data_IF_394655092825
#
_entry.id   IF_394655092825
#
_cell.length_a   1.000
_cell.length_b   1.000
_cell.length_c   1.000
_cell.angle_alpha   90.00
_cell.angle_beta   90.00
_cell.angle_gamma   90.00
#
_symmetry.space_group_name_H-M   'P 1'
#
loop_
_entity.id
_entity.type
_entity.pdbx_description
1 polymer ?
#
# COMPACT_ATOMS: atom_id res chain seq x y z
N UNK A 1 -20.51 12.67 13.49
CA UNK A 1 -20.64 14.15 13.50
C UNK A 1 -19.52 14.29 12.25
N UNK A 2 -18.29 14.57 12.77
CA UNK A 2 -17.09 14.54 11.69
C UNK A 2 -17.76 14.35 9.92
N UNK A 3 -18.33 13.33 9.78
CA UNK A 3 -19.04 12.68 8.23
C UNK A 3 -19.74 13.45 7.85
N UNK A 4 -20.56 14.46 8.91
CA UNK A 4 -22.00 15.22 8.86
C UNK A 4 -21.07 16.87 8.36
N UNK A 5 -19.86 17.07 9.06
CA UNK A 5 -19.61 18.28 9.32
C UNK A 5 -19.34 18.51 7.65
N UNK A 6 -18.07 17.60 7.41
CA UNK A 6 -17.27 17.63 5.41
C UNK A 6 -18.05 17.38 4.78
N UNK A 7 -19.44 16.48 4.79
CA UNK A 7 -20.20 16.41 3.74
C UNK A 7 -20.90 17.86 3.95
N UNK A 8 -21.44 18.89 4.82
CA UNK A 8 -21.88 20.11 5.27
C UNK A 8 -21.13 21.31 4.56
N UNK A 9 -20.02 21.16 4.30
CA UNK A 9 -18.42 21.75 4.33
C UNK A 9 -18.13 21.93 2.46
N UNK A 10 -18.48 20.30 2.55
CA UNK A 10 -18.68 20.45 0.90
C UNK A 10 -19.87 20.75 0.27
N UNK A 11 -21.13 20.56 0.44
CA UNK A 11 -22.17 21.01 0.06
C UNK A 11 -21.95 22.72 -0.23
N UNK A 12 -21.56 23.32 1.02
CA UNK A 12 -22.08 24.77 1.26
C UNK A 12 -20.80 25.01 -0.25
N UNK A 13 -19.64 24.74 0.08
CA UNK A 13 -18.16 24.90 -1.02
C UNK A 13 -18.66 24.77 -2.12
N UNK A 14 -19.34 23.52 -2.91
CA UNK A 14 -19.58 23.50 -4.25
C UNK A 14 -20.81 23.54 -4.90
N UNK A 15 -21.81 24.04 -3.87
CA UNK A 15 -22.75 24.19 -4.13
C UNK A 15 -23.48 22.75 -4.44
N UNK A 16 -22.88 21.64 -4.92
CA UNK A 16 -23.74 20.93 -5.54
C UNK A 16 -23.80 19.04 -4.43
N UNK A 17 -24.42 18.94 -4.93
CA UNK A 17 -24.97 16.90 -3.83
C UNK A 17 -23.30 16.24 -4.14
N UNK A 18 -22.84 16.38 -2.75
CA UNK A 18 -21.61 14.82 -3.10
C UNK A 18 -21.39 14.01 -4.09
N UNK A 19 -22.47 12.87 -3.84
CA UNK A 19 -22.82 11.67 -4.64
C UNK A 19 -22.80 11.95 -6.10
N UNK A 20 -23.04 13.38 -6.45
CA UNK A 20 -23.56 13.35 -7.82
C UNK A 20 -22.11 14.41 -8.77
N UNK A 21 -21.84 14.83 -7.15
CA UNK A 21 -20.48 15.09 -7.93
C UNK A 21 -19.20 14.14 -8.17
N UNK A 22 -19.25 13.21 -6.96
CA UNK A 22 -17.94 12.17 -6.85
C UNK A 22 -18.55 11.66 -8.26
N UNK A 23 -19.83 11.15 -8.86
CA UNK A 23 -20.10 10.38 -9.67
C UNK A 23 -19.95 11.32 -11.22
N UNK A 24 -19.70 12.10 -11.35
CA UNK A 24 -19.49 13.34 -12.61
C UNK A 24 -18.05 13.09 -12.60
N UNK A 25 -17.76 13.23 -11.61
CA UNK A 25 -16.04 13.10 -11.55
C UNK A 25 -15.43 11.92 -11.82
N UNK A 26 -16.03 11.05 -11.41
CA UNK A 26 -15.09 9.42 -11.53
C UNK A 26 -15.26 9.04 -13.33
N UNK A 27 -16.63 9.92 -13.92
CA UNK A 27 -17.21 9.26 -15.08
C UNK A 27 -16.44 10.45 -16.58
N UNK A 28 -15.90 11.64 -15.30
CA UNK A 28 -15.57 12.88 -16.41
C UNK A 28 -14.67 12.14 -17.88
N UNK A 29 -13.66 11.53 -16.97
CA UNK A 29 -12.19 11.38 -18.25
C UNK A 29 -12.92 9.72 -18.64
N UNK A 30 -12.20 9.04 -19.64
CA UNK A 30 -11.96 7.79 -20.15
C UNK A 30 -10.98 7.19 -19.16
N UNK A 31 -9.79 7.90 -19.05
CA UNK A 31 -9.12 7.47 -18.63
C UNK A 31 -9.09 6.90 -16.80
N UNK A 32 -10.52 7.53 -16.28
CA UNK A 32 -10.69 7.43 -14.91
C UNK A 32 -11.53 6.23 -15.10
N UNK A 33 -12.38 6.13 -15.91
CA UNK A 33 -13.54 5.04 -16.21
C UNK A 33 -13.00 3.58 -16.63
N UNK A 34 -11.61 3.86 -17.32
CA UNK A 34 -10.88 2.61 -17.35
C UNK A 34 -10.27 2.08 -16.10
N UNK A 35 -9.48 3.14 -15.73
CA UNK A 35 -8.82 2.56 -13.99
C UNK A 35 -9.87 2.35 -12.92
N UNK A 36 -11.03 2.82 -13.04
CA UNK A 36 -12.14 2.38 -12.18
C UNK A 36 -12.44 0.83 -12.54
N UNK A 37 -12.64 0.63 -13.68
CA UNK A 37 -13.14 -0.44 -14.01
C UNK A 37 -12.18 -1.89 -13.47
N UNK A 38 -10.72 -1.25 -13.99
CA UNK A 38 -9.48 -2.16 -13.85
C UNK A 38 -9.35 -2.75 -12.25
N UNK A 39 -9.34 -1.42 -11.57
CA UNK A 39 -9.86 -1.64 -9.32
C UNK A 39 -10.79 -2.52 -9.38
N UNK A 40 -12.14 -2.42 -10.08
CA UNK A 40 -13.41 -3.46 -10.16
C UNK A 40 -12.70 -4.76 -10.17
N UNK A 41 -12.18 -5.07 -11.46
CA UNK A 41 -11.18 -6.49 -11.44
C UNK A 41 -10.89 -6.95 -10.56
N UNK A 42 -9.60 -5.96 -9.97
CA UNK A 42 -8.74 -6.47 -9.25
C UNK A 42 -9.49 -6.68 -7.76
N UNK A 43 -10.61 -6.01 -7.79
CA UNK A 43 -10.90 -6.50 -5.91
C UNK A 43 -11.73 -7.39 -6.40
N UNK A 44 -12.26 -7.52 -7.14
CA UNK A 44 -13.09 -9.17 -7.57
C UNK A 44 -12.17 -10.61 -7.88
N UNK A 45 -10.94 -10.21 -8.32
CA UNK A 45 -9.71 -11.00 -8.40
C UNK A 45 -9.41 -11.53 -6.74
N UNK A 46 -9.32 -10.56 -6.14
CA UNK A 46 -8.52 -10.83 -4.53
C UNK A 46 -9.87 -10.81 -3.39
N UNK A 47 -11.10 -11.07 -3.54
CA UNK A 47 -12.01 -11.78 -3.59
C UNK A 47 -12.32 -12.90 -3.41
N UNK A 48 -12.71 -13.48 -5.13
CA UNK A 48 -11.75 -14.71 -5.23
C UNK A 48 -11.19 -15.22 -4.70
N UNK A 49 -9.53 -14.95 -4.77
CA UNK A 49 -8.60 -15.23 -3.86
C UNK A 49 -8.63 -15.47 -2.72
N UNK A 50 -9.26 -14.82 -1.60
CA UNK A 50 -9.81 -15.27 -0.70
C UNK A 50 -10.77 -16.30 -0.41
N UNK A 51 -11.45 -16.33 -1.25
CA UNK A 51 -12.79 -17.55 -0.66
C UNK A 51 -12.05 -18.51 -1.28
N UNK A 52 -11.02 -18.68 -2.53
CA UNK A 52 -10.30 -19.99 -3.01
C UNK A 52 -9.41 -20.39 -2.04
N UNK A 53 -9.05 -19.72 -1.10
CA UNK A 53 -7.54 -20.16 -0.24
C UNK A 53 -8.52 -20.54 1.10
N UNK A 54 -9.70 -19.76 1.25
CA UNK A 54 -10.60 -20.53 2.53
C UNK A 54 -11.16 -21.70 2.37
N UNK A 55 -11.56 -22.18 1.03
CA UNK A 55 -11.64 -23.55 0.67
C UNK A 55 -10.85 -24.66 1.12
N UNK A 56 -9.84 -24.69 1.21
CA UNK A 56 -8.78 -25.60 1.24
C UNK A 56 -8.51 -25.97 2.97
N UNK A 57 -9.06 -27.14 3.25
CA UNK A 57 -9.77 -27.92 5.16
C UNK A 57 -8.13 -27.51 5.40
N UNK A 58 -7.83 -26.95 6.64
CA UNK A 58 -7.11 -26.69 7.82
C UNK A 58 -5.96 -26.04 7.01
N UNK A 59 -6.04 -24.94 6.03
CA UNK A 59 -4.78 -24.59 5.37
C UNK A 59 -4.77 -23.61 6.53
N UNK A 60 -3.41 -22.90 6.82
CA UNK A 60 -2.38 -21.61 7.28
C UNK A 60 -2.27 -21.41 6.02
N UNK A 61 -2.58 -19.98 5.67
CA UNK A 61 -1.77 -19.03 4.71
C UNK A 61 -0.07 -19.00 5.00
N UNK A 62 0.82 -19.23 4.15
CA UNK A 62 2.01 -19.42 4.26
C UNK A 62 2.67 -17.28 3.74
N UNK A 63 3.73 -17.08 5.00
CA UNK A 63 4.11 -15.75 4.59
C UNK A 63 4.06 -15.29 2.94
N UNK A 64 4.63 -15.99 2.09
CA UNK A 64 4.63 -15.90 0.69
C UNK A 64 2.79 -15.79 0.43
N UNK A 65 1.80 -16.55 0.63
CA UNK A 65 0.68 -16.38 0.31
C UNK A 65 -0.14 -14.59 0.89
N UNK A 66 0.63 -14.67 2.61
CA UNK A 66 0.40 -13.16 2.60
C UNK A 66 0.79 -12.33 2.34
N UNK A 67 1.86 -12.56 1.01
CA UNK A 67 1.86 -11.48 0.47
C UNK A 67 1.57 -10.93 -1.21
N UNK A 68 0.68 -11.95 -1.32
CA UNK A 68 -0.01 -12.05 -2.51
C UNK A 68 -0.83 -10.32 -2.44
N UNK A 69 -1.19 -9.82 -1.40
CA UNK A 69 -1.77 -8.54 -1.16
C UNK A 69 -0.67 -7.41 -1.26
N UNK A 70 0.70 -7.38 -0.88
CA UNK A 70 1.41 -6.72 -1.50
C UNK A 70 1.58 -7.03 -3.31
N UNK A 71 1.64 -7.53 -3.85
CA UNK A 71 1.56 -7.51 -5.20
C UNK A 71 0.13 -7.10 -5.75
N UNK A 72 -0.57 -7.03 -5.19
CA UNK A 72 -1.91 -6.83 -5.49
C UNK A 72 -2.32 -4.86 -5.73
N UNK A 73 -1.58 -4.50 -4.26
CA UNK A 73 -2.09 -3.34 -4.30
C UNK A 73 -0.60 -2.25 -5.14
N UNK A 74 0.65 -3.13 -5.80
CA UNK A 74 1.11 -2.23 -6.73
C UNK A 74 0.85 -2.67 -8.12
N UNK A 75 -0.35 -3.68 -8.43
CA UNK A 75 -0.99 -3.08 -9.26
C UNK A 75 -2.04 -2.35 -9.56
N UNK A 76 -2.39 -2.18 -8.65
CA UNK A 76 -3.63 -1.17 -8.08
C UNK A 76 -2.91 0.35 -8.46
N UNK A 77 -1.84 0.44 -7.48
CA UNK A 77 -1.43 1.62 -7.11
C UNK A 77 -0.46 2.26 -8.19
N UNK A 78 0.22 1.55 -8.98
CA UNK A 78 0.90 1.84 -10.07
C UNK A 78 0.54 2.66 -11.06
N UNK A 79 -0.78 1.98 -10.96
CA UNK A 79 -1.32 2.72 -12.87
C UNK A 79 -2.03 4.12 -12.38
N UNK A 80 -2.51 3.81 -10.64
CA UNK A 80 -3.09 5.20 -10.44
C UNK A 80 -2.46 5.96 -10.38
N UNK A 81 -0.90 5.59 -9.77
CA UNK A 81 0.11 7.12 -9.82
C UNK A 81 0.34 7.78 -10.93
N UNK A 82 0.53 6.77 -11.97
CA UNK A 82 1.03 7.03 -13.54
C UNK A 82 -0.06 7.97 -14.59
N UNK A 83 -1.19 7.67 -13.93
CA UNK A 83 -2.66 7.59 -15.00
C UNK A 83 -3.07 9.17 -14.49
N UNK A 84 -3.59 9.06 -13.08
CA UNK A 84 -4.62 9.91 -12.41
C UNK A 84 -4.29 10.01 -10.46
N UNK A 85 -3.38 10.58 -10.11
CA UNK A 85 -2.91 10.54 -8.67
C UNK A 85 -4.08 11.11 -7.77
N UNK A 86 -4.72 12.18 -8.56
CA UNK A 86 -6.32 12.61 -7.86
C UNK A 86 -7.47 11.88 -7.30
N UNK A 87 -7.80 10.66 -8.59
CA UNK A 87 -8.18 9.75 -8.40
C UNK A 87 -8.10 8.82 -7.26
N UNK A 88 -6.89 8.39 -7.64
CA UNK A 88 -6.26 7.39 -6.79
C UNK A 88 -6.30 7.97 -5.13
N UNK A 89 -5.49 9.60 -4.78
CA UNK A 89 -6.27 9.74 -3.51
C UNK A 89 -7.57 9.84 -3.15
N UNK A 90 -8.59 10.49 -4.11
CA UNK A 90 -10.07 9.74 -3.47
C UNK A 90 -10.50 8.74 -3.14
N UNK A 91 -9.93 7.70 -4.19
CA UNK A 91 -10.53 6.17 -3.92
C UNK A 91 -9.36 5.42 -3.25
N UNK A 92 -8.55 5.50 -2.37
CA UNK A 92 -7.69 5.40 -1.37
C UNK A 92 -7.88 5.59 0.15
N UNK A 93 -9.00 6.92 -0.06
CA UNK A 93 -9.96 7.62 1.32
C UNK A 93 -10.96 6.72 1.04
N UNK A 94 -11.65 6.77 0.24
CA UNK A 94 -12.75 5.78 0.18
C UNK A 94 -12.45 4.24 1.03
N UNK A 95 -11.92 3.52 0.04
CA UNK A 95 -11.10 2.48 0.44
C UNK A 95 -10.57 2.63 2.34
N UNK A 96 -9.98 3.00 2.72
CA UNK A 96 -9.58 3.44 4.11
C UNK A 96 -10.49 3.34 4.74
N UNK A 97 -11.75 4.23 4.25
CA UNK A 97 -13.36 4.65 4.85
C UNK A 97 -14.18 2.70 5.46
N UNK A 98 -14.01 2.47 3.84
CA UNK A 98 -14.67 1.11 3.68
C UNK A 98 -13.75 0.00 4.88
N UNK A 99 -12.31 -0.03 4.53
CA UNK A 99 -11.89 -1.04 5.64
C UNK A 99 -11.69 -1.27 7.14
N UNK A 100 -11.65 0.11 7.54
CA UNK A 100 -12.25 0.80 9.27
C UNK A 100 -13.81 0.04 9.13
N UNK A 101 -14.61 0.48 8.70
CA UNK A 101 -16.10 -0.03 8.36
C UNK A 101 -16.20 -1.39 8.69
N UNK A 102 -15.48 -2.01 7.68
CA UNK A 102 -15.25 -3.70 7.75
C UNK A 102 -14.88 -3.96 8.53
N UNK A 103 -14.14 -3.81 9.79
CA UNK A 103 -13.18 -3.60 10.92
C UNK A 103 -13.94 -3.97 11.73
N UNK A 104 -14.79 -3.08 11.89
CA UNK A 104 -15.96 -2.47 13.20
C UNK A 104 -16.51 -3.57 12.99
N UNK A 105 -17.65 -3.56 11.98
CA UNK A 105 -18.40 -5.08 11.99
C UNK A 105 -18.03 -6.15 12.41
N UNK A 106 -16.61 -6.57 12.28
CA UNK A 106 -15.76 -7.63 12.79
C UNK A 106 -15.73 -7.84 13.96
N UNK A 107 -15.81 -6.52 14.68
CA UNK A 107 -15.10 -6.42 16.18
C UNK A 107 -16.78 -5.99 16.91
N UNK A 108 -17.67 -5.76 15.89
CA UNK A 108 -19.01 -5.57 16.95
C UNK A 108 -19.91 -7.06 16.32
N UNK A 109 -19.03 -7.80 15.85
CA UNK A 109 -19.97 -9.22 15.73
C UNK A 109 -21.52 -9.08 15.06
N UNK A 110 -21.30 -7.93 13.63
CA UNK A 110 -22.80 -7.73 13.04
C UNK A 110 -22.93 -8.72 12.24
N UNK A 111 -24.06 -9.59 12.53
CA UNK A 111 -24.76 -10.76 12.24
C UNK A 111 -24.38 -11.22 10.38
N UNK A 112 -23.80 -11.88 10.29
CA UNK A 112 -23.60 -12.75 8.74
C UNK A 112 -22.75 -11.47 8.43
N UNK A 113 -22.27 -10.93 8.74
CA UNK A 113 -21.11 -9.61 7.67
C UNK A 113 -19.68 -9.88 8.55
N UNK A 114 -19.82 -10.08 10.24
CA UNK A 114 -18.91 -10.01 11.07
C UNK A 114 -18.10 -11.41 11.37
N UNK A 115 -18.81 -12.51 10.77
CA UNK A 115 -18.55 -13.89 10.95
C UNK A 115 -18.19 -14.28 9.27
N UNK A 116 -18.76 -14.02 8.16
CA UNK A 116 -18.10 -13.75 7.15
C UNK A 116 -16.82 -12.96 7.16
N UNK A 117 -16.43 -12.04 7.45
CA UNK A 117 -15.27 -10.90 7.23
C UNK A 117 -14.18 -11.84 8.49
N UNK A 118 -14.44 -12.24 9.87
CA UNK A 118 -13.79 -13.00 10.10
C UNK A 118 -13.09 -14.51 9.76
N UNK A 119 -13.82 -15.38 9.17
CA UNK A 119 -13.29 -16.34 8.71
C UNK A 119 -12.86 -16.46 7.17
N UNK A 120 -13.28 -15.02 6.25
CA UNK A 120 -12.35 -15.22 5.37
C UNK A 120 -11.26 -14.70 5.90
N UNK A 121 -10.65 -13.99 6.84
CA UNK A 121 -9.26 -13.48 7.26
C UNK A 121 -8.51 -14.25 8.16
N UNK A 122 -9.05 -15.30 9.10
CA UNK A 122 -8.56 -16.15 9.67
C UNK A 122 -7.73 -16.74 9.07
N UNK A 123 -8.01 -17.58 8.03
CA UNK A 123 -6.23 -18.27 7.55
C UNK A 123 -5.34 -17.46 6.97
N UNK A 124 -5.28 -15.95 7.46
CA UNK A 124 -4.28 -15.22 7.00
C UNK A 124 -3.53 -14.37 8.45
N UNK A 125 -4.27 -15.10 9.20
CA UNK A 125 -3.45 -13.92 10.49
C UNK A 125 -2.23 -14.55 10.87
N UNK A 126 -1.38 -14.11 11.25
CA UNK A 126 0.05 -13.94 12.10
C UNK A 126 0.27 -13.42 13.32
N UNK A 127 1.76 -13.27 13.44
CA UNK A 127 1.57 -13.20 14.96
C UNK A 127 1.41 -11.65 15.14
N UNK A 128 1.70 -10.81 14.04
CA UNK A 128 1.29 -9.13 14.01
C UNK A 128 -0.07 -8.98 14.38
N UNK A 129 -0.95 -10.01 13.65
CA UNK A 129 -2.07 -9.79 14.21
C UNK A 129 -2.85 -10.67 15.45
N UNK A 130 -1.93 -10.74 16.50
CA UNK A 130 -2.38 -11.20 17.17
C UNK A 130 -3.42 -10.56 18.21
N UNK A 131 -3.38 -9.72 18.32
CA UNK A 131 -4.29 -8.43 18.80
C UNK A 131 -5.60 -8.74 18.54
N UNK A 132 -7.02 -7.62 18.92
CA UNK A 132 -8.20 -7.47 18.83
C UNK A 132 -8.30 -7.51 17.31
N UNK A 133 -7.25 -6.66 16.46
CA UNK A 133 -7.86 -5.94 15.27
C UNK A 133 -7.10 -6.51 14.48
N UNK A 134 -7.41 -6.42 13.04
CA UNK A 134 -6.69 -6.98 11.91
C UNK A 134 -6.19 -5.90 11.39
N UNK A 135 -5.09 -5.74 11.45
CA UNK A 135 -4.19 -4.20 10.93
C UNK A 135 -3.76 -4.04 9.92
N UNK A 136 -2.73 -5.67 9.54
CA UNK A 136 -2.11 -6.01 8.43
C UNK A 136 -2.17 -4.55 6.88
N UNK A 137 -3.47 -5.18 6.75
CA UNK A 137 -4.33 -4.87 5.56
C UNK A 137 -4.46 -3.29 5.41
N UNK A 138 -5.17 -3.13 6.39
CA UNK A 138 -5.23 -1.34 6.93
C UNK A 138 -3.78 -0.73 6.51
N UNK A 139 -2.59 -1.25 7.50
CA UNK A 139 -1.70 -0.60 7.33
C UNK A 139 -0.68 -0.77 5.86
N UNK A 140 -0.75 -1.53 5.27
CA UNK A 140 -0.54 -1.67 3.76
C UNK A 140 -1.20 -0.46 2.82
N UNK A 141 -2.53 -0.69 3.01
CA UNK A 141 -3.15 0.60 2.13
C UNK A 141 -2.37 2.54 2.64
N UNK A 142 -2.73 2.04 4.25
CA UNK A 142 -2.27 3.47 4.65
C UNK A 142 -0.69 3.66 4.00
N UNK A 143 0.54 2.73 4.41
CA UNK A 143 1.26 2.77 3.69
C UNK A 143 1.39 3.50 2.43
N UNK A 144 1.06 2.77 1.51
CA UNK A 144 0.93 2.98 0.09
C UNK A 144 0.40 3.93 -0.14
N UNK A 145 -0.41 4.67 0.80
CA UNK A 145 -1.47 6.03 0.51
C UNK A 145 -0.67 7.63 1.03
N UNK A 146 0.09 7.16 2.00
CA UNK A 146 0.78 8.57 2.64
C UNK A 146 1.32 9.37 1.76
N UNK A 147 2.49 8.99 1.60
CA UNK A 147 3.01 9.45 -0.09
C UNK A 147 2.07 10.22 -0.86
N UNK A 148 0.84 10.07 -1.45
CA UNK A 148 0.02 10.10 -1.86
C UNK A 148 -0.59 11.57 -1.27
N UNK A 149 -0.86 10.82 -0.34
CA UNK A 149 -1.66 11.95 0.59
C UNK A 149 -1.27 13.29 1.04
N UNK A 150 0.35 12.93 1.16
CA UNK A 150 1.79 14.43 2.01
C UNK A 150 1.80 14.70 0.84
N UNK A 151 2.14 14.61 -0.20
CA UNK A 151 2.52 15.23 -1.75
C UNK A 151 1.72 16.14 -1.95
N UNK A 152 0.37 16.05 -2.04
CA UNK A 152 -0.49 17.11 -2.73
C UNK A 152 -0.76 17.90 -1.07
N UNK A 153 0.08 18.18 -0.24
CA UNK A 153 -0.02 19.30 0.68
C UNK A 153 1.64 20.07 0.87
N UNK A 154 2.37 19.21 0.31
CA UNK A 154 4.35 19.64 0.45
C UNK A 154 4.91 20.24 -0.63
N UNK A 155 4.09 20.25 -1.60
CA UNK A 155 4.50 20.18 -3.08
C UNK A 155 3.77 21.28 -3.98
N UNK A 156 3.86 22.48 -4.81
CA UNK A 156 3.07 23.09 -5.53
C UNK A 156 3.72 22.39 -6.84
N UNK A 157 4.64 21.43 -6.91
CA UNK A 157 5.35 20.78 -8.23
C UNK A 157 4.10 20.01 -8.78
N UNK A 158 3.51 20.32 -10.12
CA UNK A 158 2.61 19.60 -10.63
C UNK A 158 3.36 18.61 -11.39
N UNK A 159 3.23 17.45 -11.51
CA UNK A 159 3.77 16.31 -12.37
C UNK A 159 4.04 14.98 -11.61
N UNK A 160 4.78 14.36 -12.50
CA UNK A 160 5.22 12.90 -11.79
C UNK A 160 6.05 12.94 -11.13
N UNK A 161 5.99 12.71 -9.74
CA UNK A 161 7.27 12.19 -8.82
C UNK A 161 7.38 10.94 -8.00
N UNK A 162 8.82 10.47 -8.18
CA UNK A 162 9.34 9.26 -8.17
C UNK A 162 8.64 9.02 -6.30
N UNK A 163 8.64 10.14 -5.28
CA UNK A 163 8.28 9.82 -4.00
C UNK A 163 7.09 9.49 -4.07
N UNK A 164 6.42 9.41 -4.27
CA UNK A 164 4.80 9.18 -5.20
C UNK A 164 5.06 7.45 -4.80
N UNK A 165 5.94 6.97 -4.88
CA UNK A 165 5.82 5.30 -4.68
C UNK A 165 6.75 4.44 -3.65
N UNK A 166 6.80 5.04 -3.44
CA UNK A 166 7.51 5.06 -1.31
C UNK A 166 7.02 3.58 -1.05
N UNK A 167 5.82 3.93 -0.76
CA UNK A 167 5.09 2.72 -0.38
C UNK A 167 5.06 1.40 -1.53
N UNK A 168 5.03 1.44 -2.42
CA UNK A 168 5.37 0.63 -3.58
C UNK A 168 6.67 0.00 -3.62
N UNK A 169 7.71 0.78 -3.79
CA UNK A 169 9.15 0.61 -3.62
C UNK A 169 9.21 -0.05 -2.11
N UNK A 170 8.78 0.05 -1.16
CA UNK A 170 9.34 -0.25 -0.08
C UNK A 170 8.94 -1.30 0.26
N UNK A 171 7.94 -0.94 0.44
CA UNK A 171 6.26 -2.60 1.29
C UNK A 171 6.14 -3.11 0.26
N UNK A 172 5.60 -2.95 -1.18
CA UNK A 172 4.64 -3.39 -1.97
C UNK A 172 5.74 -4.70 -2.65
N UNK A 173 7.11 -4.07 -2.89
CA UNK A 173 8.07 -5.03 -3.60
C UNK A 173 9.25 -5.57 -2.89
N UNK A 174 9.86 -4.29 -2.03
CA UNK A 174 10.86 -4.08 -1.04
C UNK A 174 10.75 -5.45 0.18
N UNK A 175 9.91 -5.38 0.79
CA UNK A 175 9.43 -6.33 2.13
C UNK A 175 9.07 -7.45 1.55
N UNK A 176 7.98 -7.59 0.22
CA UNK A 176 7.93 -9.01 -0.43
C UNK A 176 8.93 -9.68 -0.99
N UNK A 177 10.30 -8.89 -1.63
CA UNK A 177 11.33 -9.47 -1.78
C UNK A 177 12.08 -10.05 -0.32
N UNK A 178 11.98 -9.06 0.34
CA UNK A 178 13.02 -9.33 1.80
C UNK A 178 12.15 -10.98 2.59
N UNK A 179 10.66 -10.83 2.38
CA UNK A 179 10.23 -12.21 3.08
C UNK A 179 10.30 -12.65 2.00
N UNK A 180 9.94 -13.33 1.09
CA UNK A 180 10.36 -14.32 -0.59
C UNK A 180 12.00 -14.92 0.04
N UNK A 181 12.38 -13.68 -0.34
CA UNK A 181 13.82 -14.53 -0.68
C UNK A 181 14.46 -14.69 1.23
N UNK A 182 14.12 -14.11 2.21
CA UNK A 182 14.41 -14.31 3.73
C UNK A 182 13.62 -16.33 3.73
N UNK A 183 12.66 -16.49 3.44
CA UNK A 183 11.84 -17.54 2.72
C UNK A 183 12.87 -18.74 2.87
N UNK A 184 13.07 -18.58 1.03
CA UNK A 184 13.89 -18.87 0.46
C UNK A 184 15.42 -19.50 0.54
N UNK A 185 16.25 -18.60 0.71
CA UNK A 185 17.64 -18.58 0.37
C UNK A 185 18.14 -17.89 1.82
N UNK A 186 17.43 -17.60 3.22
CA UNK A 186 17.63 -17.27 4.44
C UNK A 186 18.54 -18.57 5.25
N UNK A 187 19.90 -18.36 5.19
CA UNK A 187 20.73 -18.90 6.30
C UNK A 187 21.11 -17.98 7.20
N UNK A 188 21.58 -16.24 7.16
CA UNK A 188 21.86 -15.87 8.13
C UNK A 188 21.43 -14.57 9.23
N UNK A 189 21.34 -14.89 10.15
CA UNK A 189 20.50 -13.52 10.60
C UNK A 189 21.05 -12.47 11.36
N UNK A 190 20.27 -11.58 10.96
CA UNK A 190 20.71 -10.40 11.73
C UNK A 190 20.88 -10.48 13.06
N UNK A 191 21.76 -9.91 14.09
CA UNK A 191 21.51 -10.04 15.21
C UNK A 191 21.02 -9.37 16.08
N UNK A 192 20.22 -10.05 16.94
CA UNK A 192 18.88 -9.71 17.65
C UNK A 192 17.14 -9.68 17.31
N UNK A 193 17.54 -9.96 15.56
CA UNK A 193 15.94 -9.86 14.70
C UNK A 193 16.06 -11.74 13.82
N UNK A 194 14.53 -11.93 13.82
CA UNK A 194 14.22 -13.01 12.93
C UNK A 194 14.86 -12.49 11.36
N UNK A 195 14.78 -11.31 11.05
CA UNK A 195 15.44 -10.75 9.56
C UNK A 195 16.78 -11.52 9.03
N UNK A 196 16.45 -12.31 8.07
CA UNK A 196 17.66 -12.64 7.25
C UNK A 196 18.79 -11.65 6.52
N UNK A 197 20.35 -11.43 6.28
CA UNK A 197 20.93 -10.85 5.81
C UNK A 197 20.01 -11.59 3.83
N UNK A 198 20.25 -12.15 3.64
CA UNK A 198 19.94 -12.61 2.48
C UNK A 198 18.75 -11.63 1.66
N UNK A 199 17.35 -12.42 2.82
CA UNK A 199 16.51 -11.34 2.62
C UNK A 199 16.40 -9.69 2.53
N UNK A 200 16.98 -9.63 3.39
CA UNK A 200 17.98 -7.79 3.15
C UNK A 200 18.35 -7.50 1.83
N UNK A 201 19.39 -8.31 1.20
CA UNK A 201 19.99 -8.17 -0.08
C UNK A 201 18.96 -8.23 -1.18
N UNK A 202 18.01 -9.38 -0.94
CA UNK A 202 16.74 -9.43 -2.20
C UNK A 202 15.73 -7.98 -2.24
N UNK A 203 15.74 -7.12 -0.88
CA UNK A 203 15.10 -6.15 -0.51
C UNK A 203 15.97 -5.03 -1.26
N UNK A 204 17.05 -4.81 -0.90
CA UNK A 204 18.03 -3.58 -1.57
C UNK A 204 18.13 -3.56 -3.18
N UNK A 205 18.31 -5.09 -3.73
CA UNK A 205 18.36 -5.62 -5.63
C UNK A 205 16.96 -5.47 -6.08
N UNK A 206 15.65 -5.56 -5.26
CA UNK A 206 14.59 -5.12 -5.65
C UNK A 206 13.95 -3.39 -5.89
N UNK A 207 14.67 -3.13 -4.83
CA UNK A 207 13.93 -1.46 -4.60
C UNK A 207 15.18 -1.02 -5.57
N UNK A 208 16.24 -1.03 -5.52
CA UNK A 208 17.27 -0.61 -6.49
C UNK A 208 16.54 -0.72 -8.04
N UNK A 209 16.59 -1.60 -8.67
CA UNK A 209 15.89 -1.53 -9.84
C UNK A 209 14.45 -0.94 -9.97
N UNK A 210 13.74 -1.31 -8.86
CA UNK A 210 12.11 -0.24 -9.44
C UNK A 210 12.80 0.99 -9.10
N UNK A 211 13.09 1.72 -8.59
CA UNK A 211 13.67 2.65 -8.37
C UNK A 211 14.63 3.69 -9.30
N UNK A 212 15.20 3.05 -9.83
CA UNK A 212 15.89 3.25 -10.89
C UNK A 212 14.95 2.97 -12.28
N UNK A 213 13.81 2.01 -12.42
CA UNK A 213 13.10 2.53 -12.95
C UNK A 213 12.15 3.51 -13.23
N UNK A 214 11.61 3.65 -12.10
CA UNK A 214 10.78 4.96 -11.84
C UNK A 214 11.77 6.19 -11.76
N UNK A 215 12.98 6.48 -11.52
CA UNK A 215 13.71 7.73 -11.83
C UNK A 215 13.92 7.91 -13.02
N UNK A 216 13.54 6.86 -14.33
CA UNK A 216 14.05 6.78 -15.69
C UNK A 216 12.66 7.16 -16.09
N UNK A 217 11.44 7.48 -15.64
CA UNK A 217 10.20 7.56 -16.30
C UNK A 217 10.07 8.91 -16.19
N UNK A 218 10.60 9.95 -15.26
CA UNK A 218 10.27 11.21 -15.37
C UNK A 218 11.34 12.13 -14.58
N UNK A 219 12.23 11.56 -14.18
CA UNK A 219 13.43 12.54 -13.18
C UNK A 219 14.79 12.07 -14.43
N UNK A 220 15.88 13.56 -14.07
CA UNK A 220 16.85 12.96 -14.87
C UNK A 220 18.08 11.71 -14.20
N UNK A 221 18.68 11.58 -14.77
CA UNK A 221 19.82 10.63 -14.49
C UNK A 221 21.28 11.28 -13.69
N UNK A 222 21.11 12.19 -12.74
CA UNK A 222 22.12 12.68 -12.07
C UNK A 222 22.68 12.11 -10.61
N UNK A 223 23.85 12.69 -10.64
CA UNK A 223 24.84 11.54 -9.81
C UNK A 223 23.80 12.12 -8.31
N UNK A 224 23.08 13.03 -8.32
CA UNK A 224 22.69 13.46 -6.92
C UNK A 224 21.59 12.73 -6.81
N UNK A 225 20.35 12.69 -7.99
CA UNK A 225 19.44 11.56 -7.60
C UNK A 225 19.99 10.21 -7.48
N UNK A 226 20.83 9.40 -7.92
CA UNK A 226 21.51 8.41 -7.96
C UNK A 226 22.01 8.19 -6.72
N UNK A 227 22.54 9.08 -5.91
CA UNK A 227 23.17 9.18 -4.43
C UNK A 227 21.88 8.77 -3.78
N UNK A 228 20.56 9.88 -3.73
CA UNK A 228 19.79 10.06 -3.05
C UNK A 228 19.24 8.22 -2.86
N UNK A 229 18.51 7.75 -4.36
CA UNK A 229 18.32 6.59 -4.52
C UNK A 229 18.94 5.29 -3.43
N UNK A 230 20.38 5.05 -4.14
CA UNK A 230 21.00 4.99 -3.01
C UNK A 230 20.79 4.57 -1.41
N UNK A 231 20.85 5.96 -0.92
CA UNK A 231 20.80 6.06 0.29
C UNK A 231 19.87 5.62 0.98
N UNK A 232 18.82 6.20 0.41
CA UNK A 232 17.09 5.73 0.73
C UNK A 232 17.10 3.90 0.79
N UNK A 233 17.54 3.34 -0.07
CA UNK A 233 17.34 2.19 -0.61
C UNK A 233 18.39 1.30 0.64
N UNK A 234 19.48 1.70 1.24
CA UNK A 234 20.27 0.96 1.73
C UNK A 234 19.70 1.47 3.37
N UNK A 235 19.26 2.82 3.72
CA UNK A 235 18.44 3.06 5.33
C UNK A 235 17.28 2.47 5.25
N UNK A 236 16.91 2.67 4.26
CA UNK A 236 15.34 1.60 4.30
C UNK A 236 15.27 0.23 5.00
N UNK A 237 16.10 -0.74 3.88
CA UNK A 237 16.33 -2.05 3.91
C UNK A 237 17.17 -2.02 5.66
N UNK A 238 17.52 -1.49 5.89
CA UNK A 238 18.83 -1.27 7.28
C UNK A 238 17.85 -1.22 8.06
N UNK A 239 16.55 -0.17 8.48
CA UNK A 239 15.73 -0.26 8.65
C UNK A 239 14.89 -1.28 9.18
N UNK A 240 14.56 -1.65 8.35
CA UNK A 240 13.83 -2.81 8.50
C UNK A 240 14.10 -4.04 8.84
N UNK A 241 15.29 -4.46 8.84
CA UNK A 241 16.17 -5.20 9.30
C UNK A 241 16.61 -4.67 10.92
N UNK A 242 16.61 -4.49 11.00
CA UNK A 242 16.83 -3.82 12.72
C UNK A 242 15.89 -3.23 13.71
N UNK A 243 14.56 -3.27 13.52
CA UNK A 243 13.29 -2.86 13.89
C UNK A 243 12.26 -3.26 13.98
N UNK A 244 11.88 -3.74 15.02
CA UNK A 244 10.56 -4.35 15.16
C UNK A 244 9.26 -3.52 14.95
N UNK A 245 9.49 -2.53 14.39
CA UNK A 245 8.05 -1.49 13.84
C UNK A 245 7.13 -2.10 13.07
N UNK A 246 6.34 -1.21 12.66
CA UNK A 246 5.12 -1.92 11.74
C UNK A 246 5.51 -1.34 10.23
N UNK A 247 6.39 -2.23 10.27
CA UNK A 247 7.23 -2.00 8.38
C UNK A 247 6.29 -1.77 7.12
N UNK A 248 4.85 -1.74 7.48
CA UNK A 248 3.74 -1.27 6.29
C UNK A 248 3.47 -0.10 6.23
N UNK A 249 3.52 0.79 7.96
CA UNK A 249 3.40 2.30 7.85
C UNK A 249 5.07 2.96 8.14
N UNK A 250 5.89 2.47 8.74
CA UNK A 250 7.22 3.29 8.47
C UNK A 250 8.05 3.24 7.68
N UNK A 251 8.43 1.98 7.12
CA UNK A 251 9.23 1.94 5.19
C UNK A 251 8.64 3.11 4.29
N UNK A 252 7.21 3.02 4.23
CA UNK A 252 6.75 3.89 3.09
C UNK A 252 7.42 5.36 3.58
N UNK A 253 6.97 5.92 4.47
CA UNK A 253 6.84 7.16 5.15
C UNK A 253 8.66 7.56 5.08
N UNK A 254 9.53 6.34 5.67
CA UNK A 254 10.58 6.75 5.94
C UNK A 254 11.51 6.82 4.49
N UNK A 255 11.17 6.08 3.26
CA UNK A 255 11.73 6.08 2.20
C UNK A 255 11.28 7.30 1.42
N UNK A 256 10.02 7.79 1.82
CA UNK A 256 9.58 9.01 0.80
C UNK A 256 10.00 10.42 1.55
N UNK A 257 10.36 10.48 2.81
CA UNK A 257 11.38 11.74 3.22
C UNK A 257 12.56 11.74 2.52
N UNK A 258 13.48 10.71 1.86
CA UNK A 258 14.35 11.06 1.03
C UNK A 258 13.94 11.06 -0.39
N UNK A 259 13.23 10.26 -1.04
CA UNK A 259 12.50 10.40 -2.23
C UNK A 259 11.95 11.97 -3.04
N UNK A 260 11.20 12.35 -1.42
CA UNK A 260 11.10 14.29 -1.84
C UNK A 260 11.95 14.91 -2.63
N UNK A 261 13.05 14.54 -2.33
CA UNK A 261 14.56 15.10 -2.22
C UNK A 261 15.09 15.48 -4.16
N UNK A 262 14.34 14.57 -4.96
CA UNK A 262 14.82 13.81 -6.08
C UNK A 262 13.85 15.25 -7.29
N UNK A 263 14.55 16.14 -8.19
CA UNK A 263 14.48 16.74 -8.62
C UNK A 263 14.11 16.27 -10.69
#
# INVERSE_FOLDING_TARGET
>A
MFTGLMMSAWYVTLKKNVFIWMWLYCLNDKKRVFLILFWLLSTFSSVTFVVWINWKPNYKASTVVRKCFHFIICIVYIPGILYDVDLLRLASGIALTAFIVLEMFRILNVPIIGSAIQSAFEVFLDEKDSGILILTNIYLLVGCSCPIWLTGYISDVKGYHICLFSGIISVGLGDAAASVGGTFLGKHHWAGSNKTYEGSICAIVTQLIVSFYFLLLGHELSLHNITIIIIAVLLTSLLEAKTTQVDNLVLPLFMFSFLCWIH
#
